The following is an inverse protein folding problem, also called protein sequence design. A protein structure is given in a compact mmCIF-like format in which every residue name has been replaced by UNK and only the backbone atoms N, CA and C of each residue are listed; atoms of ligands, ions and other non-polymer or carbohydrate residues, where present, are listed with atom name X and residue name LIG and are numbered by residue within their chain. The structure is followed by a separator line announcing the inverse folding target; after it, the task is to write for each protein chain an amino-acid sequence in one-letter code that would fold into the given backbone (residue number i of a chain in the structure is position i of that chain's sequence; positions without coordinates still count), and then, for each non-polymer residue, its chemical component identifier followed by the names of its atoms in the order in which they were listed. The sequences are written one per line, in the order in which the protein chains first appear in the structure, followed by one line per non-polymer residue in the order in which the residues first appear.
data_IF_196874439594
#
_entry.id   IF_196874439594
#
_cell.length_a   1.000
_cell.length_b   1.000
_cell.length_c   1.000
_cell.angle_alpha   90.00
_cell.angle_beta   90.00
_cell.angle_gamma   90.00
#
_symmetry.space_group_name_H-M   'P 1'
#
loop_
_entity.id
_entity.type
_entity.pdbx_description
1 polymer ?
#
# COMPACT_ATOMS: atom_id res chain seq x y z
N UNK A 1 54.95 12.65 6.08
CA UNK A 1 54.01 13.77 5.41
C UNK A 1 53.77 13.32 4.29
N UNK A 2 52.93 12.30 3.54
CA UNK A 2 52.10 12.48 2.08
C UNK A 2 51.04 11.33 2.71
N UNK A 3 50.18 11.96 2.57
CA UNK A 3 48.64 10.90 2.78
C UNK A 3 48.27 9.89 2.04
N UNK A 4 47.62 9.22 2.68
CA UNK A 4 47.36 8.14 1.78
C UNK A 4 45.58 8.31 1.14
N UNK A 5 45.80 8.64 0.04
CA UNK A 5 44.47 8.86 -0.57
C UNK A 5 43.70 7.21 -0.57
N UNK A 6 42.98 6.92 0.50
CA UNK A 6 41.81 6.29 0.16
C UNK A 6 40.58 6.46 -0.38
N UNK A 7 40.30 6.09 -1.69
CA UNK A 7 39.38 6.06 -2.79
C UNK A 7 38.10 6.10 -1.95
N UNK A 8 37.11 6.55 -1.10
CA UNK A 8 35.90 6.43 -0.63
C UNK A 8 34.96 6.65 -1.99
N UNK A 9 34.61 5.33 -2.44
CA UNK A 9 33.86 5.34 -3.48
C UNK A 9 32.41 4.74 -2.67
N UNK A 10 32.09 5.47 -1.69
CA UNK A 10 30.58 5.19 -1.23
C UNK A 10 29.52 5.76 -2.31
N UNK A 11 28.96 4.73 -3.23
CA UNK A 11 28.20 4.48 -3.79
C UNK A 11 26.79 5.16 -2.78
N UNK A 12 25.87 5.92 -3.60
CA UNK A 12 24.83 6.68 -2.52
C UNK A 12 24.19 5.50 -1.96
N UNK A 13 24.20 5.26 -0.74
CA UNK A 13 23.26 4.77 -0.01
C UNK A 13 22.07 4.98 -0.52
N UNK A 14 21.88 3.47 -1.53
CA UNK A 14 20.58 3.19 -2.02
C UNK A 14 19.17 3.31 -0.86
N UNK A 15 18.51 4.44 -0.81
CA UNK A 15 17.39 5.16 0.36
C UNK A 15 16.53 3.63 0.05
N UNK A 16 16.90 2.65 0.98
CA UNK A 16 15.97 1.53 1.26
C UNK A 16 13.98 1.88 1.14
N UNK A 17 13.99 1.54 -0.10
CA UNK A 17 12.62 1.97 -0.89
C UNK A 17 11.88 1.38 0.45
N UNK A 18 11.07 2.96 0.75
CA UNK A 18 10.10 3.02 2.10
C UNK A 18 8.78 2.41 1.56
N UNK A 19 8.42 1.46 2.55
CA UNK A 19 6.75 1.01 2.11
C UNK A 19 5.87 2.63 2.08
N UNK A 20 5.32 2.69 0.87
CA UNK A 20 4.27 3.60 1.10
C UNK A 20 2.76 3.66 1.58
N UNK A 21 2.79 4.31 2.66
CA UNK A 21 0.89 4.02 3.39
C UNK A 21 0.16 4.38 2.44
N UNK A 22 -0.81 3.26 2.20
CA UNK A 22 -1.80 3.76 0.91
C UNK A 22 -3.12 3.11 0.82
N UNK A 23 -4.41 4.05 0.78
CA UNK A 23 -5.61 3.35 0.91
C UNK A 23 -6.12 2.64 -0.73
N UNK A 24 -6.94 1.94 -0.50
CA UNK A 24 -7.75 1.02 -1.68
C UNK A 24 -7.91 2.58 -2.66
N UNK A 25 -8.60 3.51 -2.11
CA UNK A 25 -9.01 4.44 -3.32
C UNK A 25 -7.91 4.42 -4.27
N UNK A 26 -6.70 5.24 -3.60
CA UNK A 26 -5.71 5.29 -4.53
C UNK A 26 -4.85 4.03 -5.40
N UNK A 27 -4.55 2.84 -4.29
CA UNK A 27 -4.02 2.11 -4.59
C UNK A 27 -4.80 1.65 -5.91
N UNK A 28 -5.93 1.34 -5.95
CA UNK A 28 -6.33 0.54 -7.35
C UNK A 28 -6.20 1.21 -8.70
N UNK A 29 -5.70 2.49 -8.83
CA UNK A 29 -5.70 3.50 -10.04
C UNK A 29 -4.67 3.34 -9.64
N UNK A 30 -3.74 2.89 -9.39
CA UNK A 30 -2.07 2.83 -9.46
C UNK A 30 -1.52 1.94 -10.49
N UNK A 31 -1.89 1.88 -11.65
CA UNK A 31 -1.94 0.62 -12.55
C UNK A 31 -0.87 0.86 -13.49
N UNK A 32 -0.30 2.11 -13.47
CA UNK A 32 1.18 2.20 -14.33
C UNK A 32 2.55 2.08 -13.79
N UNK A 33 3.19 0.88 -14.15
CA UNK A 33 4.76 0.42 -14.10
C UNK A 33 5.53 1.66 -14.52
N UNK A 34 6.44 2.17 -14.06
CA UNK A 34 7.59 2.69 -14.56
C UNK A 34 9.21 2.82 -13.51
N UNK A 35 10.12 3.11 -14.34
CA UNK A 35 11.11 3.44 -13.93
C UNK A 35 11.42 4.58 -13.64
N UNK A 36 12.02 5.31 -12.42
CA UNK A 36 12.67 6.41 -11.31
C UNK A 36 13.46 6.45 -12.46
N UNK A 37 13.63 8.16 -13.70
CA UNK A 37 14.69 8.90 -14.58
C UNK A 37 15.88 8.57 -14.17
N UNK A 38 16.74 8.46 -12.55
CA UNK A 38 18.04 8.67 -12.08
C UNK A 38 18.16 7.04 -11.59
N UNK A 39 16.94 6.37 -11.67
CA UNK A 39 17.35 5.13 -11.41
C UNK A 39 17.89 4.64 -13.23
N UNK A 40 17.36 4.69 -13.80
CA UNK A 40 17.73 4.91 -15.61
C UNK A 40 19.16 4.90 -15.78
N UNK A 41 19.57 6.03 -15.18
CA UNK A 41 20.74 6.39 -15.78
C UNK A 41 22.08 6.14 -14.56
N UNK A 42 21.55 5.56 -13.83
CA UNK A 42 22.68 4.58 -13.22
C UNK A 42 22.78 3.15 -13.37
N UNK A 43 21.03 2.62 -13.43
CA UNK A 43 21.25 0.68 -13.57
C UNK A 43 20.62 0.87 -14.73
N UNK A 44 20.14 1.51 -15.30
CA UNK A 44 19.24 0.95 -17.18
C UNK A 44 18.34 -0.05 -17.27
N UNK A 45 18.61 -1.09 -17.66
CA UNK A 45 17.46 -2.30 -17.47
C UNK A 45 17.73 -2.73 -16.23
N UNK A 46 18.63 -2.83 -15.37
CA UNK A 46 18.31 -3.28 -14.09
C UNK A 46 17.91 -1.93 -13.25
N UNK A 47 17.57 -1.12 -13.43
CA UNK A 47 16.58 -0.01 -12.65
C UNK A 47 15.27 -1.03 -12.06
N UNK A 48 15.15 -0.70 -10.87
CA UNK A 48 14.37 -1.40 -10.24
C UNK A 48 12.65 -0.31 -10.49
N UNK A 49 11.76 -1.49 -10.73
CA UNK A 49 10.35 -0.86 -11.27
C UNK A 49 9.53 -0.18 -10.19
N UNK A 50 8.57 1.05 -10.49
CA UNK A 50 7.97 1.47 -9.31
C UNK A 50 6.47 1.68 -9.99
N UNK A 51 5.25 2.04 -9.17
CA UNK A 51 3.91 2.52 -9.93
C UNK A 51 3.95 3.31 -9.82
N UNK A 52 3.53 4.58 -10.71
CA UNK A 52 2.75 5.49 -10.68
C UNK A 52 1.31 5.48 -10.26
N UNK A 53 1.32 6.91 -8.95
CA UNK A 53 -0.28 6.77 -8.67
C UNK A 53 -1.00 8.03 -9.41
N UNK A 54 -2.03 8.01 -9.50
CA UNK A 54 -3.05 9.08 -9.95
C UNK A 54 -2.40 10.61 -9.34
N UNK A 55 -2.19 10.41 -7.96
CA UNK A 55 -1.26 11.81 -7.18
C UNK A 55 0.18 11.77 -7.58
N UNK A 56 0.70 11.56 -8.70
CA UNK A 56 2.07 11.81 -9.29
C UNK A 56 3.42 11.32 -8.00
N UNK A 57 2.64 9.94 -7.29
CA UNK A 57 3.59 9.59 -6.48
C UNK A 57 4.31 8.08 -7.15
N UNK A 58 5.87 8.09 -7.15
CA UNK A 58 6.15 6.85 -7.42
C UNK A 58 6.66 5.87 -6.17
N UNK A 59 5.74 4.42 -6.44
CA UNK A 59 5.54 3.49 -5.17
C UNK A 59 6.47 2.21 -5.57
N UNK A 60 7.39 1.78 -4.88
CA UNK A 60 8.41 0.10 -5.15
C UNK A 60 7.31 -0.48 -4.46
N UNK A 61 7.10 -0.02 -2.57
CA UNK A 61 6.21 -0.68 -1.98
C UNK A 61 4.89 -0.11 -1.11
N UNK A 62 4.13 -0.98 -0.77
CA UNK A 62 2.67 0.03 0.17
C UNK A 62 3.04 -0.60 1.50
N UNK A 63 2.24 -0.18 1.99
CA UNK A 63 1.67 -0.83 3.47
C UNK A 63 0.39 -0.40 3.56
N UNK A 64 -0.13 -1.42 3.02
CA UNK A 64 -1.86 -1.70 3.72
C UNK A 64 -2.34 -2.00 4.41
N UNK A 65 -3.18 -1.06 5.14
CA UNK A 65 -4.09 -2.40 6.43
C UNK A 65 -5.60 -2.11 6.21
N UNK A 66 -6.85 -3.20 6.60
CA UNK A 66 -8.02 -3.35 6.61
C UNK A 66 -8.67 -4.93 6.93
N UNK A 67 -9.83 -4.61 6.76
CA UNK A 67 -10.40 -6.01 7.33
C UNK A 67 -9.98 -7.34 6.50
N UNK A 68 -9.34 -8.60 6.63
CA UNK A 68 -9.85 -9.26 5.76
C UNK A 68 -11.41 -10.06 5.88
N UNK A 69 -11.34 -9.76 4.16
CA UNK A 69 -12.81 -10.19 4.38
C UNK A 69 -12.97 -11.90 3.35
N UNK A 70 -12.06 -12.69 2.38
CA UNK A 70 -12.03 -13.15 1.91
C UNK A 70 -10.81 -14.12 2.01
N UNK A 71 -10.45 -15.08 2.07
CA UNK A 71 -9.42 -15.71 1.17
C UNK A 71 -9.95 -17.31 0.74
N UNK A 72 -9.10 -16.55 -0.58
CA UNK A 72 -9.70 -18.05 -1.25
C UNK A 72 -8.59 -18.60 -2.05
N UNK A 73 -7.92 -19.77 -1.85
CA UNK A 73 -7.10 -21.01 -2.92
C UNK A 73 -7.46 -20.61 -4.25
N UNK A 74 -6.84 -19.96 -5.07
CA UNK A 74 -7.54 -19.84 -6.24
C UNK A 74 -6.76 -20.56 -7.58
N UNK A 75 -5.23 -21.04 -6.89
CA UNK A 75 -4.60 -22.05 -7.83
C UNK A 75 -4.26 -23.29 -7.00
N UNK A 76 -3.65 -24.73 -7.07
CA UNK A 76 -3.38 -25.52 -6.62
C UNK A 76 -1.96 -25.90 -7.38
N UNK A 77 -1.55 -25.17 -8.37
CA UNK A 77 0.42 -25.62 -8.66
C UNK A 77 0.15 -24.69 -9.89
N UNK A 78 1.44 -23.99 -9.07
CA UNK A 78 1.72 -23.57 -7.86
C UNK A 78 0.34 -23.09 -7.09
N UNK A 79 0.60 -23.08 -5.79
CA UNK A 79 -0.42 -23.09 -5.00
C UNK A 79 -0.90 -21.48 -4.95
N UNK A 80 -1.82 -20.52 -5.40
CA UNK A 80 -1.96 -19.50 -5.17
C UNK A 80 -3.29 -19.24 -4.10
N UNK A 81 -3.17 -18.56 -2.99
CA UNK A 81 -4.12 -17.72 -2.39
C UNK A 81 -4.37 -16.13 -2.55
N UNK A 82 -5.75 -15.97 -2.49
CA UNK A 82 -6.23 -14.44 -2.93
C UNK A 82 -6.99 -13.98 -1.51
N UNK A 83 -6.51 -13.11 -0.87
CA UNK A 83 -6.94 -12.64 -0.05
C UNK A 83 -7.71 -11.09 -0.69
N UNK A 84 -9.24 -10.98 0.20
CA UNK A 84 -9.55 -10.15 0.04
C UNK A 84 -10.20 -9.00 0.72
N UNK A 85 -9.46 -7.72 1.28
CA UNK A 85 -9.11 -6.79 2.40
C UNK A 85 -10.07 -5.54 2.03
N UNK A 86 -10.17 -4.89 3.08
CA UNK A 86 -10.99 -3.92 2.76
C UNK A 86 -10.78 -2.77 4.23
N UNK A 87 -10.31 -1.71 3.28
CA UNK A 87 -10.21 -0.59 4.21
C UNK A 87 -11.14 0.28 4.32
N UNK A 88 -10.82 1.53 4.44
CA UNK A 88 -11.89 2.52 5.07
C UNK A 88 -12.13 3.37 3.76
N UNK A 89 -11.67 2.89 2.73
CA UNK A 89 -11.55 3.91 1.14
C UNK A 89 -12.34 2.84 0.15
N UNK A 90 -12.33 1.74 0.59
CA UNK A 90 -12.21 0.43 -0.78
C UNK A 90 -11.42 -0.83 -0.39
N UNK A 91 -11.75 -1.36 -1.35
CA UNK A 91 -11.07 -3.41 -0.87
C UNK A 91 -10.22 -3.01 -2.16
N UNK A 92 -9.09 -4.10 -1.60
CA UNK A 92 -7.58 -4.28 -2.28
C UNK A 92 -7.65 -6.11 -2.21
N UNK A 93 -6.67 -6.30 -2.86
CA UNK A 93 -6.48 -7.58 -3.31
C UNK A 93 -5.46 -8.21 -3.11
N UNK A 94 -4.59 -9.06 -2.79
CA UNK A 94 -3.35 -9.59 -2.23
C UNK A 94 -3.34 -11.16 -2.95
N UNK A 95 -2.47 -10.93 -3.46
CA UNK A 95 -2.01 -12.44 -4.01
C UNK A 95 -0.51 -13.23 -3.59
N UNK A 96 -0.60 -14.24 -2.93
CA UNK A 96 0.69 -15.24 -2.10
C UNK A 96 0.36 -16.35 -2.95
N UNK A 97 1.53 -16.45 -3.54
CA UNK A 97 2.35 -17.42 -3.96
C UNK A 97 3.22 -18.54 -3.79
N UNK A 98 3.63 -19.37 -4.42
CA UNK A 98 5.31 -19.97 -3.75
C UNK A 98 6.08 -19.48 -3.43
N UNK A 99 6.20 -18.51 -3.93
CA UNK A 99 7.45 -17.21 -3.64
C UNK A 99 7.58 -16.64 -2.42
N UNK A 100 6.37 -16.69 -1.83
CA UNK A 100 6.48 -15.94 -0.50
C UNK A 100 5.60 -17.05 0.56
N UNK A 101 6.22 -18.28 0.87
CA UNK A 101 5.54 -19.39 2.47
C UNK A 101 5.27 -18.64 2.83
N UNK A 102 5.65 -17.75 3.81
CA UNK A 102 5.43 -17.11 4.90
C UNK A 102 3.73 -16.51 5.06
N UNK A 103 3.39 -15.77 4.12
CA UNK A 103 2.23 -15.28 3.77
C UNK A 103 1.49 -16.19 3.11
N UNK A 104 1.63 -17.47 2.68
CA UNK A 104 1.18 -18.30 2.45
C UNK A 104 0.47 -19.48 3.92
N UNK A 105 1.71 -19.30 4.39
CA UNK A 105 1.15 -19.97 5.70
C UNK A 105 0.28 -19.41 6.39
N UNK A 106 0.16 -17.96 6.95
CA UNK A 106 -0.68 -16.90 7.22
C UNK A 106 -2.21 -17.56 6.98
N UNK A 107 -2.30 -17.42 5.69
CA UNK A 107 -3.78 -17.40 4.83
C UNK A 107 -3.96 -18.62 4.75
N UNK A 108 -3.04 -19.20 4.80
CA UNK A 108 -3.43 -20.93 5.00
C UNK A 108 -4.41 -21.48 6.62
N UNK A 109 -3.65 -20.80 7.74
CA UNK A 109 -3.93 -20.94 9.18
C UNK A 109 -5.09 -20.05 9.18
N UNK A 110 -5.28 -18.89 8.17
CA UNK A 110 -6.81 -18.00 8.07
C UNK A 110 -7.59 -18.50 7.60
N UNK A 111 -7.64 -19.47 6.64
CA UNK A 111 -8.63 -20.78 5.88
C UNK A 111 -8.21 -22.14 5.30
N UNK A 112 -8.38 -22.71 6.41
CA UNK A 112 -7.51 -24.08 6.48
C UNK A 112 -8.42 -25.34 5.93
N UNK A 113 -9.80 -24.54 5.09
CA UNK A 113 -10.41 -25.85 4.25
C UNK A 113 -9.88 -25.13 2.98
N UNK A 114 -8.86 -23.98 2.93
CA UNK A 114 -8.80 -23.75 1.04
C UNK A 114 -9.64 -22.50 0.84
N UNK A 115 -10.89 -22.29 1.79
CA UNK A 115 -11.93 -20.89 1.10
C UNK A 115 -12.51 -20.70 2.90
N UNK A 116 -12.10 -19.04 2.89
CA UNK A 116 -13.21 -18.88 3.95
C UNK A 116 -13.80 -17.41 3.52
N UNK A 117 -15.37 -17.66 3.39
CA UNK A 117 -16.47 -16.79 2.78
C UNK A 117 -16.74 -15.91 4.15
N UNK A 118 -17.29 -14.77 4.09
CA UNK A 118 -17.25 -13.41 4.97
C UNK A 118 -17.35 -13.49 6.20
N UNK A 119 -16.74 -12.81 6.78
CA UNK A 119 -16.45 -12.95 8.57
C UNK A 119 -17.64 -12.86 9.21
N UNK A 120 -17.87 -14.03 10.12
CA UNK A 120 -18.55 -13.44 11.16
C UNK A 120 -18.24 -11.88 11.66
N UNK A 121 -19.01 -11.23 12.89
CA UNK A 121 -18.48 -10.35 13.67
C UNK A 121 -17.51 -10.65 14.41
N UNK A 122 -17.72 -12.00 15.29
CA UNK A 122 -16.68 -12.69 16.02
C UNK A 122 -15.29 -12.31 15.56
N UNK A 123 -15.50 -13.09 14.27
CA UNK A 123 -13.95 -13.61 13.56
C UNK A 123 -13.35 -12.29 12.40
N UNK A 124 -13.80 -10.99 12.75
CA UNK A 124 -12.87 -10.04 12.02
C UNK A 124 -11.80 -9.54 12.55
N UNK A 125 -10.59 -9.94 11.59
CA UNK A 125 -9.14 -10.03 11.68
C UNK A 125 -9.02 -9.16 10.72
N UNK A 126 -8.11 -8.14 11.62
CA UNK A 126 -7.08 -6.62 10.94
C UNK A 126 -6.03 -7.82 9.72
N UNK A 127 -5.77 -7.05 8.93
CA UNK A 127 -4.36 -7.31 8.52
C UNK A 127 -4.03 -6.59 8.09
N UNK A 128 -1.98 -6.44 7.99
CA UNK A 128 -1.33 -5.56 7.62
C UNK A 128 -0.78 -6.66 6.95
N UNK A 129 -0.22 -5.93 5.20
CA UNK A 129 0.24 -6.32 4.20
C UNK A 129 1.17 -5.36 3.61
N UNK A 130 2.76 -5.72 3.75
CA UNK A 130 3.70 -5.25 2.74
C UNK A 130 3.36 -6.37 1.88
N UNK A 131 4.22 -5.30 0.80
CA UNK A 131 4.60 -6.04 -0.62
C UNK A 131 4.40 -4.71 -1.85
N UNK A 132 4.99 -5.67 -3.14
CA UNK A 132 4.69 -4.53 -4.25
C UNK A 132 3.59 -4.78 -4.81
N UNK A 133 3.30 -3.76 -5.42
CA UNK A 133 2.13 -3.22 -6.29
C UNK A 133 2.53 -3.58 -7.50
N UNK A 134 1.46 -4.83 -8.00
CA UNK A 134 1.45 -5.61 -8.97
C UNK A 134 0.21 -5.30 -10.20
N UNK A 135 0.33 -5.13 -11.35
CA UNK A 135 -0.80 -5.20 -12.12
C UNK A 135 -1.28 -5.98 -12.82
N UNK A 136 -2.36 -7.01 -13.79
CA UNK A 136 -2.78 -7.43 -14.77
C UNK A 136 -3.75 -7.01 -15.88
N UNK A 137 -3.39 -7.18 -16.83
CA UNK A 137 -4.41 -7.07 -17.74
C UNK A 137 -5.08 -8.32 -18.44
N UNK A 138 -6.83 -8.10 -18.19
CA UNK A 138 -7.55 -9.28 -18.84
C UNK A 138 -7.09 -9.32 -20.06
N UNK A 139 -7.64 -10.00 -20.97
CA UNK A 139 -7.63 -10.63 -21.94
C UNK A 139 -8.70 -9.22 -22.44
N UNK A 140 -9.66 -8.74 -22.02
CA UNK A 140 -11.14 -7.94 -22.17
C UNK A 140 -10.20 -6.50 -22.03
N UNK A 141 -9.15 -6.21 -22.08
CA UNK A 141 -8.68 -5.12 -21.85
C UNK A 141 -8.77 -4.11 -20.02
N UNK A 142 -9.28 -5.23 -19.31
CA UNK A 142 -9.85 -4.67 -18.18
C UNK A 142 -8.16 -5.32 -16.85
N UNK A 143 -7.61 -3.88 -16.58
CA UNK A 143 -6.44 -4.02 -15.50
C UNK A 143 -6.98 -4.28 -14.42
N UNK A 144 -6.41 -5.10 -13.42
CA UNK A 144 -6.66 -5.04 -12.22
C UNK A 144 -5.26 -4.54 -11.47
N UNK A 145 -5.34 -4.14 -10.22
CA UNK A 145 -4.40 -4.09 -9.19
C UNK A 145 -4.54 -4.68 -7.95
N UNK A 146 -3.12 -4.96 -7.46
CA UNK A 146 -2.74 -6.04 -6.22
C UNK A 146 -1.94 -5.87 -5.81
N UNK A 147 -1.51 -6.58 -4.84
CA UNK A 147 -0.45 -6.74 -3.55
C UNK A 147 0.42 -7.88 -4.14
N UNK A 148 1.61 -7.98 -4.36
CA UNK A 148 2.28 -9.46 -4.19
C UNK A 148 2.93 -8.91 -2.77
N UNK A 149 3.01 -9.93 -1.86
CA UNK A 149 3.18 -9.70 -0.40
C UNK A 149 4.32 -10.11 -0.03
N UNK A 150 5.41 -9.30 -0.02
CA UNK A 150 6.67 -9.88 1.40
C UNK A 150 6.15 -10.04 2.32
N UNK A 151 5.29 -9.42 3.54
CA UNK A 151 4.49 -10.02 4.36
C UNK A 151 3.56 -9.50 4.89
N UNK A 152 2.71 -10.67 5.88
CA UNK A 152 1.44 -10.24 5.85
C UNK A 152 1.50 -10.39 7.77
N UNK A 153 0.20 -10.01 8.86
CA UNK A 153 0.13 -10.56 9.97
C UNK A 153 -0.98 -9.73 10.29
N UNK A 154 -1.64 -10.71 11.18
CA UNK A 154 -2.99 -9.55 11.72
C UNK A 154 -2.47 -8.87 12.97
N UNK A 155 -2.92 -7.69 12.84
CA UNK A 155 -2.75 -7.17 13.71
C UNK A 155 -4.24 -6.55 14.83
N UNK A 156 -4.06 -5.77 15.85
CA UNK A 156 -4.67 -5.39 16.93
C UNK A 156 -5.44 -4.08 16.51
N UNK A 157 -6.38 -3.75 16.69
CA UNK A 157 -7.35 -2.76 16.83
C UNK A 157 -6.45 -1.14 16.49
N UNK A 158 -5.62 -0.81 17.67
CA UNK A 158 -5.08 -0.19 18.11
C UNK A 158 -3.87 0.62 17.20
N UNK A 159 -3.24 -0.81 16.29
CA UNK A 159 -2.38 -0.73 15.38
C UNK A 159 -3.02 -0.30 14.19
N UNK A 160 -4.29 -0.75 14.18
CA UNK A 160 -5.04 -0.44 12.43
C UNK A 160 -5.59 1.05 12.69
N UNK A 161 -5.73 1.81 13.73
CA UNK A 161 -6.17 3.01 14.08
C UNK A 161 -5.30 3.59 14.09
N UNK A 162 -4.23 3.67 14.62
CA UNK A 162 -2.75 4.37 14.46
C UNK A 162 -2.37 4.12 12.77
N UNK A 163 -2.27 3.12 12.03
CA UNK A 163 -2.25 3.80 11.01
C UNK A 163 -2.97 3.86 9.76
N UNK A 164 -4.62 3.95 10.10
CA UNK A 164 -5.58 4.47 9.32
C UNK A 164 -5.41 6.47 9.76
N UNK A 165 -4.75 6.44 10.60
CA UNK A 165 -4.44 8.42 10.85
C UNK A 165 -3.32 8.57 10.15
N UNK A 166 -2.17 7.93 9.90
CA UNK A 166 -1.20 7.99 9.58
C UNK A 166 -1.22 7.82 8.08
N UNK A 167 -1.86 7.38 7.36
CA UNK A 167 -2.20 6.64 5.79
C UNK A 167 -3.09 7.92 5.54
N UNK A 168 -4.47 8.52 6.25
CA UNK A 168 -5.16 9.48 6.07
C UNK A 168 -4.11 10.97 5.75
N UNK A 169 -3.49 11.16 6.80
CA UNK A 169 -2.61 12.21 6.97
C UNK A 169 -1.55 12.06 5.32
N UNK A 170 -0.97 11.00 5.14
CA UNK A 170 0.32 11.13 4.02
C UNK A 170 -0.65 11.10 2.63
N UNK A 171 -1.73 10.80 2.64
CA UNK A 171 -2.93 10.58 1.46
C UNK A 171 -2.94 12.09 0.99
N UNK A 172 -3.47 12.76 1.99
CA UNK A 172 -4.18 14.09 1.77
C UNK A 172 -3.11 14.97 1.58
N UNK A 173 -1.62 14.49 2.43
CA UNK A 173 -0.30 15.51 1.84
C UNK A 173 0.21 14.89 0.26
N UNK A 174 -0.02 13.79 -0.12
CA UNK A 174 0.00 13.44 -1.80
C UNK A 174 -0.53 14.72 -2.38
N UNK A 175 -1.93 14.03 -2.46
CA UNK A 175 -3.21 14.64 -3.30
C UNK A 175 -2.91 16.44 -3.24
N UNK A 176 -2.54 17.09 -1.58
CA UNK A 176 -2.35 18.49 -1.86
C UNK A 176 -1.47 18.89 -2.92
N UNK A 177 -0.01 18.06 -2.92
CA UNK A 177 1.00 18.27 -3.67
C UNK A 177 0.91 18.61 -4.84
N UNK A 178 -0.18 17.12 -5.45
CA UNK A 178 -0.50 16.87 -6.94
C UNK A 178 -1.16 18.36 -7.26
N UNK A 179 -2.05 18.50 -6.47
CA UNK A 179 -2.93 20.12 -6.76
C UNK A 179 -1.82 21.06 -7.13
N UNK A 180 -1.03 20.91 -6.19
CA UNK A 180 0.04 22.40 -6.11
C UNK A 180 0.87 22.10 -7.52
N UNK A 181 0.57 20.92 -8.23
CA UNK A 181 1.85 20.91 -8.93
C UNK A 181 3.31 20.15 -8.55
N UNK A 182 3.64 20.09 -7.19
CA UNK A 182 4.88 19.81 -6.76
C UNK A 182 4.72 18.15 -6.29
N UNK A 183 3.93 17.24 -7.09
CA UNK A 183 4.04 16.04 -6.68
C UNK A 183 5.48 15.91 -7.56
N UNK A 184 6.15 14.64 -7.41
CA UNK A 184 7.05 14.47 -8.63
C UNK A 184 6.98 13.94 -9.74
N UNK A 185 5.99 13.36 -9.86
CA UNK A 185 5.19 13.11 -11.51
C UNK A 185 4.12 13.46 -11.79
N UNK A 186 3.91 14.63 -11.42
CA UNK A 186 2.42 15.45 -11.73
C UNK A 186 1.93 15.36 -13.58
N UNK A 187 3.35 15.56 -13.93
CA UNK A 187 2.95 15.73 -15.81
C UNK A 187 2.55 14.06 -15.99
N UNK A 188 3.19 13.09 -15.68
CA UNK A 188 3.42 11.97 -16.05
C UNK A 188 1.84 11.26 -15.65
N UNK A 189 1.75 11.71 -14.48
CA UNK A 189 0.51 11.05 -14.22
C UNK A 189 -0.95 11.77 -14.68
N UNK A 190 -1.27 12.93 -15.09
CA UNK A 190 -2.09 13.64 -16.25
C UNK A 190 -1.88 12.98 -16.90
N UNK A 191 -0.61 12.19 -17.49
CA UNK A 191 -0.50 11.61 -19.22
C UNK A 191 -1.06 10.29 -19.13
N UNK A 192 -0.87 9.78 -17.69
CA UNK A 192 -1.20 8.40 -17.73
C UNK A 192 -2.76 7.84 -16.96
N UNK A 193 -3.34 8.81 -16.45
CA UNK A 193 -4.61 8.95 -15.64
C UNK A 193 -5.69 9.71 -15.85
N UNK A 194 -6.81 9.21 -16.54
CA UNK A 194 -8.14 10.42 -16.62
C UNK A 194 -8.46 9.82 -15.36
N UNK A 195 -7.99 10.76 -14.12
CA UNK A 195 -8.54 10.29 -12.99
C UNK A 195 -8.82 11.82 -12.44
N UNK A 196 -9.67 11.67 -11.37
CA UNK A 196 -10.21 13.19 -10.60
C UNK A 196 -9.78 12.64 -9.10
N UNK A 197 -8.77 13.46 -8.80
CA UNK A 197 -8.18 13.19 -8.09
C UNK A 197 -8.86 13.57 -6.27
N UNK A 198 -10.19 13.93 -6.84
CA UNK A 198 -10.76 14.87 -5.70
C UNK A 198 -11.32 13.91 -5.08
N UNK A 199 -11.60 12.78 -5.56
CA UNK A 199 -12.62 11.60 -5.36
C UNK A 199 -11.61 11.13 -4.18
N UNK A 200 -9.99 10.97 -3.89
CA UNK A 200 -9.39 10.75 -3.36
C UNK A 200 -9.20 11.56 -1.90
N UNK A 201 -9.72 12.84 -1.93
CA UNK A 201 -10.07 13.68 -1.20
C UNK A 201 -10.97 13.41 -0.30
N UNK A 202 -12.00 13.28 -1.40
CA UNK A 202 -13.21 12.94 -0.42
C UNK A 202 -13.67 12.39 0.43
N UNK A 203 -13.25 11.06 -0.03
CA UNK A 203 -12.97 9.50 0.71
C UNK A 203 -11.74 9.52 2.13
N UNK A 204 -11.03 10.00 1.76
CA UNK A 204 -10.24 10.46 3.01
C UNK A 204 -10.04 11.68 3.90
N UNK A 205 -10.42 12.40 3.44
CA UNK A 205 -10.65 14.00 4.59
C UNK A 205 -11.43 13.21 6.00
N UNK A 206 -12.90 12.99 5.75
CA UNK A 206 -13.49 12.21 6.96
C UNK A 206 -12.98 11.43 7.31
N UNK A 207 -12.09 10.58 7.46
CA UNK A 207 -11.37 10.05 7.98
C UNK A 207 -10.34 10.65 8.51
N UNK A 208 -9.63 11.51 8.06
CA UNK A 208 -8.83 12.15 8.71
C UNK A 208 -9.67 13.45 9.72
N UNK A 209 -10.65 13.88 10.05
CA UNK A 209 -11.29 14.58 10.87
C UNK A 209 -11.74 14.30 11.87
N UNK A 210 -12.35 12.47 11.71
CA UNK A 210 -12.33 11.52 12.83
C UNK A 210 -11.17 11.48 13.73
N UNK A 211 -9.85 11.38 13.67
CA UNK A 211 -9.10 11.84 14.24
C UNK A 211 -8.46 12.84 14.82
N UNK A 212 -9.16 13.54 14.27
CA UNK A 212 -8.51 14.88 14.87
C UNK A 212 -9.42 15.26 16.21
N UNK A 213 -10.81 15.32 15.71
CA UNK A 213 -12.02 15.07 16.74
C UNK A 213 -11.49 14.54 17.67
N UNK A 214 -10.85 13.16 17.57
CA UNK A 214 -10.71 12.29 18.72
C UNK A 214 -9.60 12.70 19.60
N UNK A 215 -8.86 13.47 19.43
CA UNK A 215 -7.03 14.07 20.08
C UNK A 215 -7.62 15.66 20.41
N UNK A 216 -8.96 15.87 20.08
CA UNK A 216 -9.31 17.09 20.55
C UNK A 216 -10.25 16.53 22.31
N UNK A 217 -11.11 15.82 22.04
CA UNK A 217 -11.88 15.47 23.45
C UNK A 217 -10.73 15.29 24.71
N UNK A 218 -10.89 15.83 25.48
CA UNK A 218 -10.14 16.51 26.58
C UNK A 218 -10.52 15.36 27.47
N UNK A 219 -9.17 14.53 27.41
CA UNK A 219 -9.25 13.77 29.37
C UNK A 219 -10.32 14.09 30.23
N UNK A 220 -10.96 13.42 30.00
CA UNK A 220 -12.36 13.25 31.01
C UNK A 220 -11.74 13.05 32.58
N UNK A 221 -11.11 14.34 33.29
CA UNK A 221 -10.49 13.97 34.26
C UNK A 221 -11.20 13.21 35.28
N UNK A 222 -11.02 11.59 36.16
CA UNK A 222 -11.73 11.34 36.78
C UNK A 222 -12.68 11.82 38.17
N UNK A 223 -13.52 11.33 37.88
CA UNK A 223 -14.76 11.96 39.13
C UNK A 223 -13.98 11.47 40.41
N UNK A 224 -14.02 12.92 41.47
CA UNK A 224 -13.95 12.81 42.45
C UNK A 224 -14.55 11.62 43.36
N UNK A 225 -13.33 10.89 44.02
CA UNK A 225 -13.59 9.77 44.81
C UNK A 225 -14.41 10.43 45.97
#
# INVERSE_FOLDING_TARGET
MSDNDTNNSNGSQRERNKATRMFATEFNESNTEFKMPADIESDGDRAPNYYLTPTGAGVHRVLMMGTLMEVAKVNDSPTTYRAKIRDATGVFYVYAGQYDPETVSVLEELAPDGDREELTASEVEHVMVMGKPNSYTTDRGQTYVSVEPEFLLVSDAGTRERWTAEAAKFTLERVQAYENGTAPFDSEADQQYEFDVSIIRDDVEPIAEDFISADEEPDAAPAPV
#
